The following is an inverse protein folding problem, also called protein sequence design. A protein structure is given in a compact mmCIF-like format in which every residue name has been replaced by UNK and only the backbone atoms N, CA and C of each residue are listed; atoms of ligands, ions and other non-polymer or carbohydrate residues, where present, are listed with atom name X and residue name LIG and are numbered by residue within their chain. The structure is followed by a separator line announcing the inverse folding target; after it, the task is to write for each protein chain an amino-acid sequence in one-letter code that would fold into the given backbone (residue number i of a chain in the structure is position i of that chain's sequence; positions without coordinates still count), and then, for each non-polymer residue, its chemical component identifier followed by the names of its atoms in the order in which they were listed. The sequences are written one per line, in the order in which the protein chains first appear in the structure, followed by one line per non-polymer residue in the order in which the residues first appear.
data_IF_593008840659
#
_entry.id   IF_593008840659
#
_cell.length_a   1.000
_cell.length_b   1.000
_cell.length_c   1.000
_cell.angle_alpha   90.00
_cell.angle_beta   90.00
_cell.angle_gamma   90.00
#
_symmetry.space_group_name_H-M   'P 1'
#
loop_
_entity.id
_entity.type
_entity.pdbx_description
1 polymer ?
#
# COMPACT_ATOMS: atom_id res chain seq x y z
N UNK A 1 -6.63 6.77 -23.15
CA UNK A 1 -6.74 6.38 -21.24
C UNK A 1 -5.49 7.33 -20.48
N UNK A 2 -6.37 7.94 -19.30
CA UNK A 2 -5.03 8.63 -18.62
C UNK A 2 -4.10 7.61 -18.06
N UNK A 3 -5.02 6.71 -17.35
CA UNK A 3 -4.24 5.78 -16.44
C UNK A 3 -2.73 5.20 -17.43
N UNK A 4 -3.21 4.91 -18.58
CA UNK A 4 -2.23 4.42 -19.60
C UNK A 4 -0.57 5.04 -19.57
N UNK A 5 -1.31 6.54 -19.97
CA UNK A 5 -0.92 7.59 -19.78
C UNK A 5 0.39 7.80 -18.56
N UNK A 6 -0.06 8.12 -17.48
CA UNK A 6 0.69 7.70 -16.22
C UNK A 6 1.19 6.82 -16.13
N UNK A 7 1.13 5.46 -16.55
CA UNK A 7 1.81 4.22 -16.42
C UNK A 7 3.08 4.30 -17.36
N UNK A 8 3.10 4.57 -18.83
CA UNK A 8 4.16 5.10 -19.60
C UNK A 8 5.15 6.01 -19.01
N UNK A 9 4.56 7.09 -17.97
CA UNK A 9 5.47 8.04 -17.41
C UNK A 9 5.78 7.70 -16.54
N UNK A 10 5.49 6.38 -15.66
CA UNK A 10 6.19 5.88 -14.97
C UNK A 10 7.31 4.85 -14.85
N UNK A 11 7.39 4.37 -16.11
CA UNK A 11 8.17 3.28 -16.57
C UNK A 11 9.24 4.01 -17.32
N UNK A 12 9.02 5.24 -18.17
CA UNK A 12 10.45 6.09 -18.00
C UNK A 12 11.12 6.81 -17.59
N UNK A 13 10.57 7.59 -16.23
CA UNK A 13 11.52 7.66 -14.83
C UNK A 13 11.79 6.50 -14.39
N UNK A 14 11.40 5.32 -14.21
CA UNK A 14 12.26 4.44 -13.51
C UNK A 14 13.33 3.65 -14.31
N UNK A 15 13.14 4.14 -15.73
CA UNK A 15 14.86 3.55 -16.79
C UNK A 15 16.01 3.64 -16.01
N UNK A 16 16.64 2.86 -15.57
CA UNK A 16 18.10 3.11 -14.84
C UNK A 16 17.72 3.07 -13.44
N UNK A 17 16.73 2.75 -12.70
CA UNK A 17 16.00 2.58 -11.07
C UNK A 17 16.27 1.21 -11.13
N UNK A 18 17.20 0.65 -9.92
CA UNK A 18 17.21 -0.70 -9.46
C UNK A 18 16.53 -0.77 -8.30
N UNK A 19 16.04 0.02 -7.55
CA UNK A 19 15.43 -0.19 -6.39
C UNK A 19 14.46 -0.41 -6.57
N UNK A 20 13.28 -0.91 -5.59
CA UNK A 20 11.91 -1.53 -5.53
C UNK A 20 11.04 -0.15 -5.42
N UNK A 21 10.32 -0.34 -6.27
CA UNK A 21 8.90 0.78 -6.64
C UNK A 21 8.02 0.25 -6.02
N UNK A 22 7.33 1.14 -5.01
CA UNK A 22 5.99 1.27 -4.86
C UNK A 22 5.09 2.31 -5.22
N UNK A 23 4.30 1.90 -6.30
CA UNK A 23 3.68 3.16 -6.92
C UNK A 23 2.33 3.15 -6.32
N UNK A 24 1.72 4.61 -6.56
CA UNK A 24 0.70 4.81 -5.63
C UNK A 24 -0.58 4.32 -7.00
N UNK A 25 -1.69 3.47 -6.21
CA UNK A 25 -2.71 3.18 -6.99
C UNK A 25 -4.10 2.88 -6.20
N UNK A 26 -5.32 4.33 -6.71
CA UNK A 26 -6.42 4.30 -5.66
C UNK A 26 -5.88 5.23 -4.60
N UNK A 27 -5.21 6.01 -4.66
CA UNK A 27 -4.67 6.50 -3.17
C UNK A 27 -5.58 7.93 -2.98
N UNK A 28 -5.37 7.88 -1.26
CA UNK A 28 -6.02 9.00 -1.04
C UNK A 28 -5.90 10.50 -1.40
N UNK A 29 -6.93 11.40 -1.23
CA UNK A 29 -6.29 12.88 -1.63
C UNK A 29 -6.60 13.14 -3.26
N UNK A 30 -6.08 11.97 -4.22
CA UNK A 30 -6.12 11.95 -5.89
C UNK A 30 -8.13 11.72 -6.19
N UNK A 31 -8.05 11.76 -7.54
CA UNK A 31 -9.57 11.65 -8.10
C UNK A 31 -9.42 10.25 -7.80
N UNK A 32 -11.10 10.17 -7.74
CA UNK A 32 -11.44 8.34 -7.76
C UNK A 32 -11.93 8.00 -8.94
N UNK A 33 -10.33 6.40 -8.64
CA UNK A 33 -10.81 5.44 -9.74
C UNK A 33 -12.08 5.08 -10.21
N UNK A 34 -12.65 4.86 -10.81
CA UNK A 34 -13.69 4.27 -11.44
C UNK A 34 -13.93 2.76 -10.71
N UNK A 35 -13.00 2.07 -11.07
CA UNK A 35 -13.14 1.20 -10.37
C UNK A 35 -11.48 0.42 -9.89
N UNK A 36 -11.42 0.34 -8.59
CA UNK A 36 -10.15 -0.39 -7.73
C UNK A 36 -9.46 -1.55 -8.25
N UNK A 37 -10.35 -2.17 -8.66
CA UNK A 37 -9.99 -3.96 -9.22
C UNK A 37 -9.17 -3.28 -10.45
N UNK A 38 -9.37 -3.18 -11.57
CA UNK A 38 -9.42 -2.93 -12.81
C UNK A 38 -8.03 -2.15 -12.97
N UNK A 39 -7.85 -0.56 -12.49
CA UNK A 39 -6.90 -0.03 -12.15
C UNK A 39 -5.94 -0.70 -11.07
N UNK A 40 -5.93 -1.54 -10.55
CA UNK A 40 -4.80 -2.20 -9.61
C UNK A 40 -4.22 -3.46 -11.06
N UNK A 41 -5.36 -4.44 -11.05
CA UNK A 41 -4.92 -5.00 -12.75
C UNK A 41 -3.97 -4.32 -13.54
N UNK A 42 -3.97 -2.93 -13.70
CA UNK A 42 -3.13 -2.62 -14.82
C UNK A 42 -2.00 -2.21 -14.75
N UNK A 43 -2.16 -1.65 -13.15
CA UNK A 43 -1.18 -0.85 -12.72
C UNK A 43 0.31 -2.25 -12.11
N UNK A 44 0.10 -3.51 -11.88
CA UNK A 44 1.42 -4.50 -12.06
C UNK A 44 2.13 -4.52 -12.70
N UNK A 45 2.21 -4.32 -14.56
CA UNK A 45 3.11 -4.49 -14.95
C UNK A 45 4.44 -3.28 -14.98
N UNK A 46 3.72 -1.68 -14.01
CA UNK A 46 4.66 -0.62 -14.04
C UNK A 46 5.28 -0.64 -12.76
N UNK A 47 5.11 -1.37 -12.05
CA UNK A 47 6.02 -1.38 -10.20
C UNK A 47 5.88 -2.81 -9.86
N UNK A 48 6.91 -2.57 -8.79
CA UNK A 48 6.72 -4.02 -7.82
C UNK A 48 6.19 -3.86 -6.98
N UNK A 49 5.82 -3.35 -6.24
CA UNK A 49 4.23 -3.12 -5.46
C UNK A 49 3.57 -1.88 -5.78
N UNK A 50 1.80 -2.84 -5.88
CA UNK A 50 1.17 -1.79 -6.18
C UNK A 50 0.77 -1.42 -4.32
N UNK A 51 0.59 0.36 -4.55
CA UNK A 51 0.45 0.47 -3.14
C UNK A 51 -0.68 1.60 -2.91
N UNK A 52 -1.50 1.14 -1.61
CA UNK A 52 -3.05 1.79 -1.68
C UNK A 52 -3.11 2.78 -0.43
N UNK A 53 -4.04 3.27 0.01
CA UNK A 53 -4.08 3.91 0.96
C UNK A 53 -5.53 4.02 1.58
N UNK A 54 -5.88 3.99 2.92
CA UNK A 54 -6.97 4.24 3.19
C UNK A 54 -7.74 5.55 3.16
N UNK A 55 -8.60 5.93 2.93
CA UNK A 55 -9.51 7.38 2.88
C UNK A 55 -8.77 9.07 3.57
N UNK A 56 -8.17 8.68 4.53
CA UNK A 56 -7.43 9.82 5.64
C UNK A 56 -6.47 9.03 5.81
N UNK A 57 -5.34 10.63 6.82
CA UNK A 57 -4.36 9.64 7.35
C UNK A 57 -5.15 9.35 8.87
N UNK A 58 -3.89 8.45 8.97
CA UNK A 58 -4.71 7.47 10.58
C UNK A 58 -6.03 6.62 10.56
N UNK A 59 -6.70 6.65 9.25
CA UNK A 59 -8.30 5.79 8.97
C UNK A 59 -7.29 4.82 8.40
N UNK A 60 -7.90 3.36 9.13
CA UNK A 60 -7.48 2.01 8.57
C UNK A 60 -8.11 1.96 6.80
N UNK A 61 -7.34 1.26 5.69
CA UNK A 61 -7.62 0.86 4.64
C UNK A 61 -8.92 0.23 4.85
N UNK A 62 -10.08 0.18 3.90
CA UNK A 62 -11.15 -0.54 3.55
C UNK A 62 -11.17 -1.87 3.15
N UNK A 63 -11.35 -2.46 3.95
CA UNK A 63 -10.61 -4.18 3.87
C UNK A 63 -11.63 -4.95 2.48
N UNK A 64 -12.79 -4.40 2.31
CA UNK A 64 -14.08 -5.02 0.61
C UNK A 64 -12.41 -4.29 -0.30
N UNK A 65 -12.10 -2.76 -0.25
CA UNK A 65 -10.94 -2.58 -0.74
C UNK A 65 -9.91 -3.22 -1.58
N UNK A 66 -9.51 -3.28 0.00
CA UNK A 66 -8.20 -4.41 -0.09
C UNK A 66 -8.36 -5.94 -0.65
N UNK A 67 -9.75 -6.34 -0.88
CA UNK A 67 -9.81 -7.74 -1.01
C UNK A 67 -10.19 -7.69 -2.85
N UNK A 68 -10.76 -6.91 -3.11
CA UNK A 68 -10.87 -6.76 -4.51
C UNK A 68 -9.33 -5.92 -5.13
N UNK A 69 -8.53 -5.21 -4.54
CA UNK A 69 -7.51 -4.81 -5.29
C UNK A 69 -6.39 -6.36 -5.13
N UNK A 70 -6.58 -7.16 -3.99
CA UNK A 70 -5.71 -8.14 -3.90
C UNK A 70 -5.61 -9.21 -4.51
N UNK A 71 -7.45 -9.45 -5.25
CA UNK A 71 -7.80 -10.09 -6.06
C UNK A 71 -7.22 -10.21 -7.20
N UNK A 72 -7.45 -9.21 -8.08
CA UNK A 72 -7.09 -8.21 -9.23
C UNK A 72 -5.78 -8.84 -9.49
N UNK A 73 -4.85 -8.52 -8.46
CA UNK A 73 -3.09 -8.70 -8.39
C UNK A 73 -2.85 -10.00 -8.98
N UNK A 74 -3.54 -10.92 -8.53
CA UNK A 74 -3.01 -12.65 -9.02
C UNK A 74 -1.75 -12.92 -8.48
N UNK A 75 -1.40 -12.28 -6.99
CA UNK A 75 -0.33 -12.88 -6.36
C UNK A 75 0.89 -11.92 -6.63
N UNK A 76 0.89 -10.29 -7.38
CA UNK A 76 1.30 -9.67 -7.42
C UNK A 76 1.78 -9.00 -6.23
N UNK A 77 2.21 -8.24 -5.82
CA UNK A 77 2.41 -7.64 -4.27
C UNK A 77 1.59 -6.75 -3.85
N UNK A 78 0.94 -6.23 -2.52
CA UNK A 78 -0.09 -5.26 -2.64
C UNK A 78 0.87 -4.49 -1.09
N UNK A 79 0.60 -3.21 -1.30
CA UNK A 79 0.98 -2.43 -0.14
C UNK A 79 0.25 -1.56 0.41
N UNK A 80 -0.16 -1.26 1.71
CA UNK A 80 -1.10 -0.65 1.98
C UNK A 80 -0.06 0.72 2.57
N UNK A 81 -0.26 1.84 2.60
CA UNK A 81 0.30 3.14 2.86
C UNK A 81 -0.43 3.74 3.86
N UNK A 82 -0.14 3.97 5.40
CA UNK A 82 -1.43 4.99 6.49
C UNK A 82 -2.24 3.74 6.99
N UNK A 83 -2.39 4.28 7.77
CA UNK A 83 -3.60 3.56 8.72
C UNK A 83 -3.57 1.99 9.06
N UNK A 84 -2.08 1.70 9.41
CA UNK A 84 -1.69 0.60 9.82
C UNK A 84 -1.56 0.94 11.54
N UNK A 85 -1.65 0.08 12.28
CA UNK A 85 -1.05 -0.08 13.94
C UNK A 85 -1.11 -1.74 14.37
N UNK A 86 -0.14 -1.75 15.51
CA UNK A 86 0.05 -3.03 15.93
C UNK A 86 -1.34 -3.56 16.10
N UNK A 87 -2.62 -3.08 16.85
CA UNK A 87 -3.64 -3.27 16.70
C UNK A 87 -4.75 -4.01 15.31
N UNK A 88 -4.45 -3.51 14.27
CA UNK A 88 -5.12 -4.05 12.86
C UNK A 88 -4.52 -4.68 11.86
N UNK A 89 -2.91 -4.41 12.00
CA UNK A 89 -2.18 -4.85 10.81
C UNK A 89 -2.67 -6.76 10.39
N UNK A 90 -2.85 -7.31 11.95
CA UNK A 90 -3.45 -9.23 11.67
C UNK A 90 -4.21 -9.35 10.56
N UNK A 91 -5.32 -8.25 10.47
CA UNK A 91 -6.50 -8.28 9.67
C UNK A 91 -5.82 -8.24 7.76
N UNK A 92 -4.93 -7.59 7.94
CA UNK A 92 -4.41 -7.40 6.63
C UNK A 92 -3.39 -8.67 5.99
N UNK A 93 -2.55 -9.07 7.05
CA UNK A 93 -2.00 -9.71 6.61
C UNK A 93 -1.61 -11.50 5.56
N UNK A 94 -3.07 -11.40 5.46
CA UNK A 94 -3.43 -12.90 4.08
C UNK A 94 -3.60 -11.86 3.06
N UNK A 95 -3.35 -10.74 2.45
CA UNK A 95 -3.82 -9.76 1.63
C UNK A 95 -2.63 -8.52 0.83
N UNK A 96 -1.97 -8.35 1.95
CA UNK A 96 -1.05 -7.54 1.79
C UNK A 96 0.54 -8.05 2.16
N UNK A 97 1.20 -7.44 1.39
CA UNK A 97 2.57 -7.81 1.76
C UNK A 97 3.91 -6.71 2.03
N UNK A 98 3.14 -5.46 1.91
CA UNK A 98 4.34 -4.36 2.50
C UNK A 98 3.43 -3.31 2.95
N UNK A 99 3.74 -3.13 4.54
CA UNK A 99 3.02 -1.54 5.17
C UNK A 99 4.11 -0.35 5.03
N UNK A 100 3.49 0.83 4.67
CA UNK A 100 4.43 2.19 5.13
C UNK A 100 3.31 2.63 6.26
N UNK A 101 4.30 2.72 7.45
CA UNK A 101 3.54 2.82 8.29
C UNK A 101 4.44 3.95 9.41
N UNK A 102 3.50 5.17 9.51
CA UNK A 102 4.30 6.68 10.51
C UNK A 102 3.31 6.53 11.93
N UNK A 103 1.88 7.36 11.75
CA UNK A 103 1.00 8.04 12.67
C UNK A 103 1.10 6.49 13.39
N UNK A 104 0.39 5.26 13.41
CA UNK A 104 -0.08 4.44 13.98
C UNK A 104 1.09 3.75 15.10
N UNK A 105 2.06 4.00 14.66
CA UNK A 105 3.48 3.72 15.53
C UNK A 105 4.36 4.90 16.01
N UNK A 106 3.75 6.35 16.02
CA UNK A 106 4.26 6.85 16.47
C UNK A 106 4.34 7.66 17.87
N UNK A 107 4.73 8.04 18.49
CA UNK A 107 4.89 8.66 19.98
C UNK A 107 4.62 10.06 19.57
N UNK A 108 5.24 11.11 18.25
CA UNK A 108 4.91 12.09 18.72
C UNK A 108 5.18 12.69 17.07
N UNK A 109 4.91 13.48 16.26
CA UNK A 109 4.80 13.97 14.73
C UNK A 109 6.10 13.25 14.37
N UNK A 110 7.42 13.97 14.81
CA UNK A 110 8.70 13.32 13.98
C UNK A 110 9.16 11.70 14.94
N UNK A 111 9.06 11.47 15.65
CA UNK A 111 9.34 10.51 16.13
C UNK A 111 8.61 8.93 16.53
N UNK A 112 9.19 8.17 16.13
CA UNK A 112 8.41 6.58 16.35
C UNK A 112 8.43 6.25 18.11
N UNK A 113 7.64 5.39 18.07
CA UNK A 113 7.28 4.90 19.54
C UNK A 113 8.25 3.30 19.20
N UNK A 114 9.40 3.36 19.45
CA UNK A 114 10.32 2.17 20.50
C UNK A 114 9.49 0.72 20.26
N UNK A 115 8.62 0.65 21.22
CA UNK A 115 7.76 -0.37 21.95
C UNK A 115 7.01 -0.95 20.95
N UNK A 116 6.36 0.19 20.16
CA UNK A 116 5.26 0.16 18.68
C UNK A 116 5.84 -0.17 17.31
N UNK A 117 7.13 -0.21 17.52
CA UNK A 117 7.62 -0.43 15.89
C UNK A 117 7.85 -2.10 16.26
N UNK A 118 8.41 -2.41 17.74
CA UNK A 118 8.97 -3.56 17.68
C UNK A 118 7.20 -5.01 17.37
N UNK A 119 6.28 -4.28 18.44
CA UNK A 119 5.18 -4.67 18.08
C UNK A 119 5.21 -5.05 16.95
N UNK A 120 4.79 -4.04 16.03
CA UNK A 120 4.53 -3.87 14.63
C UNK A 120 4.99 -5.25 14.04
N UNK A 121 6.29 -4.91 14.35
CA UNK A 121 7.15 -5.81 13.46
C UNK A 121 6.79 -7.39 13.81
N UNK A 122 6.87 -7.79 15.12
CA UNK A 122 7.00 -8.80 15.45
C UNK A 122 5.31 -9.46 15.10
N UNK A 123 4.57 -9.17 15.08
CA UNK A 123 3.37 -9.09 14.59
C UNK A 123 3.35 -9.41 13.16
N UNK A 124 3.96 -8.79 12.17
CA UNK A 124 4.26 -8.79 10.50
C UNK A 124 5.16 -10.46 10.56
N UNK A 125 6.43 -10.68 11.42
CA UNK A 125 7.05 -11.93 11.78
C UNK A 125 6.30 -12.93 11.80
N UNK A 126 5.55 -13.13 12.91
CA UNK A 126 4.85 -14.17 13.57
C UNK A 126 3.43 -14.64 12.31
N UNK A 127 3.30 -13.95 11.34
CA UNK A 127 2.45 -14.65 10.37
C UNK A 127 3.41 -15.17 8.96
N UNK A 128 4.44 -14.97 9.32
CA UNK A 128 5.37 -14.93 7.60
C UNK A 128 6.14 -16.34 7.86
#
# INVERSE_FOLDING_TARGET
DGELQAAKAVDAKRQGYAGLYFGGVAFKYQAPVADEAVTAARSRAHMDVVTTSGAATGSPADMAKIHRMNAALAGHPLGIASGITPENVAAYLPYVSCFLVATGISRTFTELDPARVRLLADLIRAAG
#
